data_IF_440677010803
#
_entry.id   IF_440677010803
#
_cell.length_a   1.000
_cell.length_b   1.000
_cell.length_c   1.000
_cell.angle_alpha   90.00
_cell.angle_beta   90.00
_cell.angle_gamma   90.00
#
_symmetry.space_group_name_H-M   'P 1'
#
loop_
_entity.id
_entity.type
_entity.pdbx_description
1 polymer ?
#
# COMPACT_ATOMS: atom_id res chain seq x y z
N UNK A 1 4.14 31.59 -7.97
CA UNK A 1 3.44 30.97 -6.89
C UNK A 1 3.18 29.82 -7.07
N UNK A 2 3.66 28.31 -7.64
CA UNK A 2 3.58 27.15 -8.15
C UNK A 2 3.07 26.27 -6.59
N UNK A 3 1.47 26.35 -6.54
CA UNK A 3 0.82 25.31 -5.69
C UNK A 3 1.87 24.04 -5.52
N UNK A 4 2.43 23.80 -4.46
CA UNK A 4 3.09 22.61 -4.03
C UNK A 4 1.82 21.60 -4.15
N UNK A 5 1.91 21.06 -5.32
CA UNK A 5 1.28 20.15 -5.18
C UNK A 5 1.35 18.55 -3.98
N UNK A 6 0.62 18.86 -3.41
CA UNK A 6 0.40 17.87 -2.11
C UNK A 6 0.41 16.50 -2.59
N UNK A 7 1.77 15.85 -2.11
CA UNK A 7 1.91 14.59 -2.66
C UNK A 7 1.22 13.84 -2.67
N UNK A 8 0.71 12.69 -3.54
CA UNK A 8 -0.76 11.48 -3.47
C UNK A 8 0.18 10.65 -2.57
N UNK A 9 -0.75 9.97 -1.65
CA UNK A 9 -0.46 9.25 -0.46
C UNK A 9 0.02 7.87 -0.96
N UNK A 10 0.97 7.57 -1.28
CA UNK A 10 0.98 5.97 -2.02
C UNK A 10 1.05 4.80 -1.20
N UNK A 11 -0.24 3.75 -1.18
CA UNK A 11 -0.39 2.88 -0.90
C UNK A 11 -0.17 1.44 -1.63
N UNK A 12 0.28 0.53 -0.72
CA UNK A 12 0.80 -0.84 -1.64
C UNK A 12 0.07 -2.23 -0.62
N UNK A 13 -0.29 -2.84 -1.66
CA UNK A 13 -1.10 -3.73 -0.80
C UNK A 13 0.05 -4.79 -1.07
N UNK A 14 0.14 -6.08 -0.31
CA UNK A 14 0.76 -7.31 -0.78
C UNK A 14 -0.61 -8.37 -1.32
N UNK A 15 0.13 -9.37 -1.74
CA UNK A 15 -1.13 -10.30 -3.03
C UNK A 15 -1.44 -11.61 -2.01
N UNK A 16 -0.69 -12.22 -1.35
CA UNK A 16 -0.85 -13.80 -0.97
C UNK A 16 -1.70 -13.30 0.78
N UNK A 17 -2.76 -14.09 1.22
CA UNK A 17 -3.47 -13.81 1.88
C UNK A 17 -3.89 -12.12 2.37
N UNK A 18 -3.71 -11.09 1.25
CA UNK A 18 -4.28 -10.21 1.61
C UNK A 18 -4.81 -9.59 0.54
N UNK A 19 -4.84 -9.63 -0.80
CA UNK A 19 -5.46 -8.96 -2.08
C UNK A 19 -6.21 -10.81 -2.33
N UNK A 20 -5.27 -11.75 -2.72
CA UNK A 20 -5.97 -13.01 -2.43
C UNK A 20 -6.07 -14.04 -1.37
N UNK A 21 -7.36 -14.14 -1.13
CA UNK A 21 -7.65 -15.72 -0.24
C UNK A 21 -7.70 -16.65 -0.91
N UNK A 22 -6.85 -17.99 0.36
CA UNK A 22 -7.66 -18.84 -0.05
C UNK A 22 -9.86 -19.08 -0.45
N UNK A 23 -9.52 -20.16 -0.74
CA UNK A 23 -11.12 -20.35 -1.21
C UNK A 23 -11.97 -20.75 0.30
N UNK A 24 -11.07 -20.67 1.71
CA UNK A 24 -11.85 -20.88 2.56
C UNK A 24 -11.92 -19.94 3.75
N UNK A 25 -10.94 -19.20 3.15
CA UNK A 25 -10.43 -17.62 4.08
C UNK A 25 -11.50 -16.73 4.45
N UNK A 26 -11.91 -16.10 3.30
CA UNK A 26 -12.59 -15.42 2.64
C UNK A 26 -13.58 -15.21 1.43
N UNK A 27 -14.53 -14.51 1.64
CA UNK A 27 -15.88 -14.48 0.43
C UNK A 27 -14.83 -13.54 -1.04
N UNK A 28 -14.93 -13.71 -1.98
CA UNK A 28 -14.38 -13.89 -3.54
C UNK A 28 -15.37 -12.24 -4.03
N UNK A 29 -14.47 -11.68 -4.71
CA UNK A 29 -15.02 -10.45 -5.58
C UNK A 29 -16.04 -11.22 -6.81
N UNK A 30 -17.26 -10.39 -7.21
CA UNK A 30 -17.59 -10.68 -8.35
C UNK A 30 -16.69 -10.77 -9.80
N UNK A 31 -16.75 -11.65 -10.45
CA UNK A 31 -15.91 -11.31 -11.79
C UNK A 31 -16.82 -10.95 -12.88
N UNK A 32 -16.89 -10.27 -13.84
CA UNK A 32 -17.58 -9.83 -15.32
C UNK A 32 -17.15 -11.69 -15.96
N UNK A 33 -16.47 -12.07 -15.74
CA UNK A 33 -15.94 -13.18 -16.24
C UNK A 33 -16.95 -14.66 -16.64
N UNK A 34 -17.31 -15.17 -16.76
CA UNK A 34 -17.46 -16.91 -16.55
C UNK A 34 -16.00 -17.60 -15.68
N UNK A 35 -16.50 -18.03 -14.53
CA UNK A 35 -15.86 -18.51 -13.35
C UNK A 35 -14.38 -19.62 -14.08
N UNK A 36 -14.69 -20.13 -15.09
CA UNK A 36 -13.83 -21.04 -15.68
C UNK A 36 -12.58 -19.72 -16.54
N UNK A 37 -13.14 -18.90 -16.94
CA UNK A 37 -11.68 -18.00 -17.86
C UNK A 37 -11.69 -17.65 -17.09
N UNK A 38 -12.04 -16.93 -15.99
CA UNK A 38 -11.16 -16.18 -14.53
C UNK A 38 -9.98 -16.99 -13.57
N UNK A 39 -10.47 -18.21 -13.61
CA UNK A 39 -9.50 -18.94 -13.37
C UNK A 39 -8.15 -19.33 -13.56
N UNK A 40 -8.52 -19.37 -15.02
CA UNK A 40 -7.80 -19.32 -16.35
C UNK A 40 -6.69 -17.95 -16.14
N UNK A 41 -7.37 -16.87 -15.86
CA UNK A 41 -6.62 -15.89 -16.53
C UNK A 41 -5.94 -15.03 -14.98
N UNK A 42 -6.15 -15.65 -13.55
CA UNK A 42 -6.37 -15.13 -12.60
C UNK A 42 -6.74 -15.31 -11.35
N UNK A 43 -6.72 -14.94 -10.08
CA UNK A 43 -6.60 -15.17 -8.53
C UNK A 43 -8.08 -14.87 -8.31
N UNK A 44 -8.52 -15.75 -7.21
CA UNK A 44 -9.73 -15.09 -6.50
C UNK A 44 -9.57 -14.00 -5.64
N UNK A 45 -10.12 -12.64 -5.83
CA UNK A 45 -9.62 -11.68 -5.48
C UNK A 45 -10.41 -11.20 -4.01
N UNK A 46 -9.90 -10.78 -3.24
CA UNK A 46 -10.40 -10.72 -1.60
C UNK A 46 -12.08 -9.75 -1.82
N UNK A 47 -13.15 -9.92 -1.17
CA UNK A 47 -13.83 -9.50 -1.47
C UNK A 47 -13.66 -8.16 -0.52
N UNK A 48 -14.48 -6.49 -0.75
CA UNK A 48 -14.57 -5.16 -0.59
C UNK A 48 -12.90 -4.60 -1.29
N UNK A 49 -12.21 -5.52 -1.92
CA UNK A 49 -11.37 -4.69 -2.81
C UNK A 49 -11.29 -3.88 -3.60
N UNK A 50 -12.77 -3.96 -4.55
CA UNK A 50 -13.26 -3.10 -5.37
C UNK A 50 -13.53 -1.55 -4.58
N UNK A 51 -14.40 -1.86 -3.66
CA UNK A 51 -14.87 -0.77 -2.91
C UNK A 51 -13.45 -0.49 -2.30
N UNK A 52 -12.85 -0.67 -1.09
CA UNK A 52 -11.90 -0.32 -1.00
C UNK A 52 -10.97 0.77 -1.75
N UNK A 53 -10.59 -0.07 -3.07
CA UNK A 53 -9.66 0.84 -3.90
C UNK A 53 -10.52 2.17 -4.87
N UNK A 54 -11.26 1.97 -5.22
CA UNK A 54 -12.45 3.20 -5.09
C UNK A 54 -12.55 4.31 -4.32
N UNK A 55 -12.68 3.91 -3.20
CA UNK A 55 -12.62 4.93 -1.97
C UNK A 55 -11.20 5.39 -1.57
N UNK A 56 -10.07 4.58 -1.25
CA UNK A 56 -8.80 5.04 -1.72
C UNK A 56 -8.70 6.28 -2.91
N UNK A 57 -9.22 5.38 -3.99
CA UNK A 57 -9.24 6.36 -5.09
C UNK A 57 -9.62 8.10 -5.30
N UNK A 58 -10.96 7.94 -4.58
CA UNK A 58 -12.21 9.10 -4.67
C UNK A 58 -10.72 9.91 -3.91
N UNK A 59 -9.77 9.50 -2.30
CA UNK A 59 -9.42 10.22 -1.61
C UNK A 59 -8.15 10.52 -2.18
N UNK A 60 -7.69 10.31 -3.77
CA UNK A 60 -6.63 10.66 -4.58
C UNK A 60 -5.29 10.01 -3.84
N UNK A 61 -5.86 8.68 -2.97
CA UNK A 61 -4.22 7.61 -3.06
C UNK A 61 -4.08 6.91 -4.41
N UNK A 62 -2.67 6.94 -4.41
CA UNK A 62 -1.74 6.42 -5.11
C UNK A 62 -1.98 4.36 -5.26
N UNK A 63 -2.11 3.99 -5.72
CA UNK A 63 -2.58 2.10 -5.58
C UNK A 63 -1.62 1.70 -6.37
N UNK A 64 -0.56 0.78 -5.29
CA UNK A 64 0.16 -0.18 -5.74
C UNK A 64 0.07 -1.38 -5.49
N UNK A 65 0.87 -2.11 -6.19
CA UNK A 65 1.15 -4.00 -5.83
C UNK A 65 2.25 -3.95 -5.10
N UNK A 66 2.79 -4.77 -4.01
CA UNK A 66 4.17 -5.02 -3.41
C UNK A 66 4.17 -6.38 -2.98
N UNK A 67 4.15 -7.56 -3.55
CA UNK A 67 4.32 -8.61 -3.57
C UNK A 67 6.09 -9.44 -3.61
N UNK A 68 6.35 -10.10 -2.64
CA UNK A 68 7.70 -10.76 -2.89
C UNK A 68 7.19 -12.01 -3.38
N UNK A 69 6.06 -12.12 -4.35
CA UNK A 69 6.32 -13.28 -5.09
C UNK A 69 6.31 -13.10 -6.61
N UNK A 70 7.06 -14.54 -7.54
CA UNK A 70 7.35 -14.52 -8.64
C UNK A 70 6.74 -13.83 -9.93
N UNK A 71 5.42 -13.16 -9.42
CA UNK A 71 4.44 -12.81 -10.16
C UNK A 71 5.03 -11.59 -11.27
N UNK A 72 4.58 -11.67 -12.04
CA UNK A 72 5.01 -10.69 -12.83
C UNK A 72 4.29 -9.43 -12.90
N UNK A 73 4.78 -8.01 -13.56
CA UNK A 73 3.99 -6.54 -12.95
C UNK A 73 2.98 -6.69 -14.03
N UNK A 74 2.85 -7.32 -15.29
CA UNK A 74 1.78 -7.41 -16.27
C UNK A 74 0.95 -8.57 -15.67
N UNK A 75 0.73 -9.70 -15.62
CA UNK A 75 -0.07 -10.56 -14.74
C UNK A 75 -0.58 -9.73 -13.79
N UNK A 76 0.00 -8.95 -12.80
CA UNK A 76 -0.74 -8.51 -12.11
C UNK A 76 -1.50 -7.36 -12.41
N UNK A 77 -1.26 -6.83 -13.08
CA UNK A 77 -2.16 -5.04 -13.79
C UNK A 77 -3.18 -5.93 -14.57
N UNK A 78 -3.13 -7.06 -15.55
CA UNK A 78 -3.89 -7.85 -15.82
C UNK A 78 -4.76 -8.29 -14.87
N UNK A 79 -4.98 -9.14 -14.11
CA UNK A 79 -5.38 -9.79 -13.25
C UNK A 79 -6.19 -8.86 -12.30
N UNK A 80 -6.25 -7.83 -11.96
CA UNK A 80 -6.75 -6.96 -11.01
C UNK A 80 -7.79 -5.91 -12.31
N UNK A 81 -7.69 -5.53 -13.38
CA UNK A 81 -8.05 -4.96 -14.51
C UNK A 81 -9.16 -5.59 -14.73
N UNK A 82 -9.40 -7.43 -14.46
CA UNK A 82 -10.38 -8.10 -14.93
C UNK A 82 -11.44 -8.03 -13.43
N UNK A 83 -10.80 -7.32 -12.86
CA UNK A 83 -11.88 -6.59 -11.68
C UNK A 83 -12.12 -5.59 -11.96
N UNK A 84 -11.68 -4.90 -12.53
CA UNK A 84 -12.03 -3.32 -13.00
C UNK A 84 -10.94 -2.27 -12.48
N UNK A 85 -10.13 -2.78 -11.66
CA UNK A 85 -8.92 -2.19 -11.21
C UNK A 85 -7.60 -1.82 -11.49
N UNK A 86 -7.19 -0.65 -11.77
CA UNK A 86 -5.86 0.00 -11.72
C UNK A 86 -4.83 0.50 -10.91
N UNK A 87 -3.92 -0.41 -10.75
CA UNK A 87 -2.89 0.22 -10.02
C UNK A 87 -1.90 1.49 -11.07
N UNK A 88 -1.26 1.92 -9.88
CA UNK A 88 -0.36 2.99 -10.78
C UNK A 88 1.02 2.18 -10.72
N UNK A 89 1.42 1.49 -9.53
CA UNK A 89 2.77 0.88 -9.73
C UNK A 89 3.13 -0.70 -8.93
N UNK A 90 3.29 -1.66 -9.33
CA UNK A 90 3.66 -3.11 -9.11
C UNK A 90 5.17 -2.76 -8.59
N UNK A 91 5.66 -3.20 -7.75
CA UNK A 91 6.97 -4.05 -6.62
C UNK A 91 7.00 -5.55 -6.72
N UNK A 92 7.54 -6.49 -7.54
CA UNK A 92 7.71 -7.73 -7.39
C UNK A 92 8.64 -7.87 -7.25
N UNK A 93 9.13 -9.52 -6.48
CA UNK A 93 10.54 -9.52 -6.14
C UNK A 93 11.64 -9.42 -6.53
N UNK A 94 11.74 -9.14 -8.17
CA UNK A 94 12.85 -8.89 -9.03
C UNK A 94 13.39 -7.06 -8.61
N UNK A 95 12.08 -6.31 -8.92
CA UNK A 95 12.18 -5.06 -8.29
C UNK A 95 12.21 -4.66 -6.91
N UNK A 96 12.14 -5.51 -6.04
CA UNK A 96 12.73 -5.81 -4.33
C UNK A 96 14.17 -5.78 -4.62
N UNK A 97 14.78 -6.94 -4.69
CA UNK A 97 15.83 -7.47 -4.49
C UNK A 97 17.10 -5.89 -5.73
N UNK A 98 16.37 -5.22 -6.15
CA UNK A 98 17.37 -4.27 -7.20
C UNK A 98 17.53 -3.31 -6.35
N UNK A 99 16.23 -2.67 -6.01
CA UNK A 99 16.16 -1.38 -4.47
C UNK A 99 17.37 -2.33 -3.82
N UNK A 100 17.28 -3.54 -2.57
CA UNK A 100 17.65 -3.72 -1.97
C UNK A 100 19.58 -3.68 -2.10
N UNK A 101 19.35 -4.29 -3.30
CA UNK A 101 21.18 -4.01 -3.94
C UNK A 101 21.56 -2.60 -3.95
N UNK A 102 20.89 -1.82 -4.12
CA UNK A 102 21.43 -0.15 -4.61
C UNK A 102 21.42 0.05 -3.16
N UNK A 103 20.48 -0.29 -2.10
CA UNK A 103 20.34 0.55 -1.09
C UNK A 103 21.66 -0.29 -0.18
N UNK A 104 22.45 -1.32 -0.38
CA UNK A 104 23.44 -1.85 0.20
C UNK A 104 23.12 -1.94 1.76
N UNK A 105 21.72 -2.59 1.98
CA UNK A 105 21.33 -3.28 2.90
C UNK A 105 21.56 -4.60 3.28
N UNK A 106 22.17 -5.24 4.16
CA UNK A 106 22.99 -6.39 4.77
C UNK A 106 21.80 -7.15 5.65
N UNK A 107 21.43 -6.68 6.32
CA UNK A 107 19.57 -6.95 7.31
C UNK A 107 18.45 -6.65 5.82
N UNK A 108 18.40 -7.18 4.83
CA UNK A 108 17.55 -6.65 4.15
C UNK A 108 15.82 -7.16 4.58
N UNK A 109 14.82 -6.53 4.88
CA UNK A 109 13.64 -6.61 5.32
C UNK A 109 13.06 -7.33 4.20
N UNK A 110 12.21 -8.41 4.42
CA UNK A 110 11.55 -8.84 3.27
C UNK A 110 10.24 -7.99 2.26
N UNK A 111 10.30 -7.13 2.85
CA UNK A 111 9.45 -5.69 2.34
C UNK A 111 10.60 -4.18 2.60
N UNK A 112 10.50 -3.55 1.72
CA UNK A 112 11.06 -2.15 1.79
C UNK A 112 10.03 -0.92 1.13
N UNK A 113 8.74 -0.65 1.18
CA UNK A 113 7.86 0.30 0.76
C UNK A 113 8.73 1.82 1.06
N UNK A 114 9.70 2.13 1.51
CA UNK A 114 10.33 3.44 1.23
C UNK A 114 11.29 3.86 0.43
N UNK A 115 11.96 2.58 -0.60
CA UNK A 115 12.82 2.98 -1.69
C UNK A 115 11.77 2.63 -2.85
N UNK A 116 10.32 3.04 -2.69
CA UNK A 116 9.54 2.87 -3.86
C UNK A 116 8.54 4.57 -3.26
N UNK A 117 8.86 5.27 -2.34
CA UNK A 117 8.06 6.32 -1.61
C UNK A 117 6.55 6.11 -1.27
N UNK A 118 5.94 4.58 -1.03
CA UNK A 118 5.31 4.39 -0.54
C UNK A 118 5.23 4.65 0.70
N UNK A 119 3.94 5.48 1.35
CA UNK A 119 3.68 5.53 2.76
C UNK A 119 2.98 4.86 3.66
N UNK A 120 2.38 3.75 3.09
CA UNK A 120 1.86 3.35 3.73
C UNK A 120 1.57 1.40 2.82
N UNK A 121 2.11 0.67 4.13
CA UNK A 121 1.76 -1.02 3.13
C UNK A 121 0.68 -2.03 4.00
N UNK A 122 -0.18 -2.47 2.94
CA UNK A 122 -1.01 -3.46 3.70
C UNK A 122 -0.64 -5.10 3.46
N UNK A 123 -0.81 -5.49 4.26
CA UNK A 123 -0.14 -7.16 4.39
C UNK A 123 -0.75 -7.87 5.44
N UNK A 124 -0.75 -8.91 5.20
CA UNK A 124 -1.37 -9.76 6.18
C UNK A 124 -0.10 -10.45 7.66
N UNK A 125 1.25 -10.47 7.24
CA UNK A 125 1.91 -10.86 7.72
C UNK A 125 2.37 -9.63 9.30
N UNK A 126 2.60 -10.26 10.79
CA UNK A 126 2.93 -9.17 11.77
C UNK A 126 4.29 -8.97 11.34
N UNK A 127 4.73 -10.08 11.29
CA UNK A 127 6.61 -10.07 10.51
C UNK A 127 7.05 -8.73 9.61
N UNK A 128 5.91 -8.97 8.47
CA UNK A 128 6.36 -7.20 7.95
C UNK A 128 6.10 -6.53 8.83
N UNK A 129 5.02 -6.09 9.88
CA UNK A 129 4.98 -5.25 11.14
C UNK A 129 5.93 -4.60 11.96
N UNK A 130 7.10 -6.21 12.14
CA UNK A 130 7.95 -5.76 12.80
C UNK A 130 9.20 -5.36 12.15
N UNK A 131 9.48 -5.86 11.05
CA UNK A 131 10.18 -4.77 10.28
C UNK A 131 9.99 -3.58 9.65
N UNK A 132 9.00 -3.02 9.68
CA UNK A 132 8.39 -2.09 9.77
C UNK A 132 8.58 -0.95 10.56
N UNK A 133 8.42 -2.01 11.81
CA UNK A 133 9.20 -1.15 13.22
C UNK A 133 10.75 -0.63 12.87
N UNK A 134 11.43 -1.85 12.69
CA UNK A 134 12.59 -1.55 12.77
C UNK A 134 13.44 -1.01 12.09
N UNK A 135 13.05 -0.79 10.24
CA UNK A 135 12.66 0.06 9.20
C UNK A 135 12.74 1.12 9.33
N UNK A 136 11.67 1.86 9.76
CA UNK A 136 10.77 2.57 9.90
C UNK A 136 9.89 2.88 8.92
N UNK A 137 8.97 2.00 8.30
CA UNK A 137 8.12 1.90 7.30
C UNK A 137 6.82 1.70 8.06
N UNK A 138 5.59 2.36 7.51
CA UNK A 138 4.47 2.08 7.85
C UNK A 138 3.55 0.81 7.48
N UNK A 139 3.22 0.09 8.22
CA UNK A 139 2.39 -1.59 7.98
C UNK A 139 1.07 -1.25 8.63
N UNK A 140 0.14 -1.43 7.77
CA UNK A 140 -1.40 -2.02 8.61
C UNK A 140 -1.85 -3.64 8.00
N UNK A 141 -1.69 -4.34 9.09
CA UNK A 141 -2.08 -5.92 9.25
C UNK A 141 -3.30 -6.40 9.25
N UNK A 142 -3.76 -7.04 8.03
CA UNK A 142 -5.12 -7.22 8.14
C UNK A 142 -4.57 -8.77 8.21
N UNK A 143 -5.85 -9.36 8.63
CA UNK A 143 -6.21 -10.80 8.96
C UNK A 143 -6.77 -11.23 7.85
N UNK A 144 -6.67 -12.62 6.97
CA UNK A 144 -7.70 -12.77 6.30
C UNK A 144 -9.27 -12.71 6.45
N UNK A 145 -9.60 -13.31 7.60
CA UNK A 145 -10.73 -13.80 7.45
C UNK A 145 -11.30 -12.22 8.53
N UNK A 146 -10.60 -11.16 8.45
CA UNK A 146 -11.35 -9.75 9.15
C UNK A 146 -12.21 -9.61 8.11
N UNK A 147 -13.26 -9.36 8.49
CA UNK A 147 -14.75 -8.75 7.64
C UNK A 147 -14.28 -7.33 7.57
N UNK A 148 -13.99 -6.35 8.80
CA UNK A 148 -13.50 -5.17 8.32
C UNK A 148 -12.31 -4.93 8.17
N UNK A 149 -11.71 -5.56 7.29
CA UNK A 149 -10.48 -5.07 6.74
C UNK A 149 -10.46 -4.12 5.95
N UNK A 150 -11.68 -3.77 4.77
CA UNK A 150 -11.11 -2.02 4.72
C UNK A 150 -11.52 -1.22 5.43
N UNK A 151 -12.19 -1.50 6.10
CA UNK A 151 -12.79 -0.31 7.25
C UNK A 151 -11.37 0.27 7.55
N UNK A 152 -10.78 -1.21 8.23
CA UNK A 152 -9.26 -1.24 8.86
C UNK A 152 -7.71 -0.23 8.11
N UNK A 153 -8.19 -0.15 6.97
CA UNK A 153 -7.57 0.05 5.81
C UNK A 153 -7.05 1.40 5.50
N UNK A 154 -8.77 1.65 5.56
CA UNK A 154 -9.17 3.37 5.56
C UNK A 154 -9.24 4.04 6.62
N UNK A 155 -9.05 3.72 7.54
CA UNK A 155 -8.67 4.30 8.89
C UNK A 155 -7.18 4.86 9.20
N UNK A 156 -6.40 3.42 8.87
CA UNK A 156 -4.95 3.52 8.62
C UNK A 156 -4.81 4.74 7.75
N UNK A 157 -5.23 4.73 6.47
CA UNK A 157 -4.54 5.80 5.48
C UNK A 157 -5.11 6.99 5.92
N UNK A 158 -6.50 7.32 6.75
CA UNK A 158 -6.67 8.71 7.69
C UNK A 158 -5.82 9.11 8.23
N UNK A 159 -5.14 8.27 8.95
CA UNK A 159 -4.00 8.55 9.92
C UNK A 159 -3.00 9.07 9.45
N UNK A 160 -2.27 8.21 8.23
CA UNK A 160 -1.38 8.45 7.31
C UNK A 160 -1.60 10.09 6.92
N UNK A 161 -2.74 10.18 6.48
CA UNK A 161 -2.77 11.80 6.15
C UNK A 161 -2.64 12.46 7.38
N UNK A 162 -3.46 12.40 7.79
CA UNK A 162 -3.40 13.22 9.58
C UNK A 162 -2.03 13.79 9.55
N UNK A 163 -0.89 12.37 9.46
CA UNK A 163 0.67 12.97 10.08
C UNK A 163 1.31 13.34 8.80
N UNK A 164 1.10 13.01 7.22
CA UNK A 164 2.17 13.85 6.59
C UNK A 164 1.26 15.07 6.26
N UNK A 165 0.22 15.71 6.50
CA UNK A 165 0.03 17.15 6.81
C UNK A 165 0.49 17.98 7.51
N UNK A 166 0.58 17.40 8.95
CA UNK A 166 1.48 17.80 10.29
C UNK A 166 3.51 18.47 9.56
N UNK A 167 3.25 17.73 9.48
CA UNK A 167 5.02 17.04 8.59
C UNK A 167 5.49 18.34 7.39
N UNK A 168 4.23 18.66 6.99
CA UNK A 168 4.19 19.22 5.52
C UNK A 168 3.75 20.79 5.89
N UNK A 169 3.62 21.44 7.19
CA UNK A 169 2.64 22.26 7.88
C UNK A 169 4.34 23.29 7.70
N UNK A 170 4.55 24.40 7.37
CA UNK A 170 6.39 25.05 7.47
C UNK A 170 5.60 25.68 9.06
N UNK A 171 6.88 25.33 9.69
CA UNK A 171 7.42 25.75 11.05
C UNK A 171 7.39 27.26 11.29
N UNK A 172 6.08 28.02 11.16
CA UNK A 172 6.65 29.53 11.54
C UNK A 172 7.27 29.74 12.83
N UNK A 173 8.12 29.13 13.25
CA UNK A 173 8.59 29.68 14.56
C UNK A 173 10.11 30.11 14.16
N UNK A 174 10.09 31.75 14.23
CA UNK A 174 11.07 32.54 14.47
C UNK A 174 11.55 33.96 14.04
N UNK A 175 9.89 34.25 14.65
CA UNK A 175 10.07 35.89 14.42
C UNK A 175 9.36 36.39 16.13
N UNK A 176 9.85 35.94 17.17
CA UNK A 176 10.19 36.78 18.10
C UNK A 176 11.36 37.06 18.24
N UNK A 177 11.31 38.48 17.70
CA UNK A 177 12.65 39.20 17.38
C UNK A 177 12.98 39.77 19.32
N UNK A 178 14.28 39.78 19.88
CA UNK A 178 14.63 40.04 20.92
C UNK A 178 13.88 41.97 21.03
N UNK A 179 13.42 41.81 22.49
CA UNK A 179 13.28 42.78 23.46
C UNK A 179 14.35 42.55 24.83
N UNK A 180 15.39 42.98 24.13
CA UNK A 180 16.58 43.14 25.36
C UNK A 180 16.33 44.55 25.79
N UNK A 181 15.97 44.73 27.43
CA UNK A 181 15.50 45.99 28.36
C UNK A 181 17.31 46.27 28.61
N UNK A 182 17.47 47.81 28.30
CA UNK A 182 18.54 48.67 29.19
C UNK A 182 18.07 49.52 30.12
#
# INVERSE_FOLDING_TARGET
>A
MGLLKRQRIRISFDIDDTLACQLHHCDVEHSRLPACVHRWLGEPLRMGTRSLIRELRRQGCSIWVYTSSGRTPSYIRRWLLLYGIRVDGVVNSVLHNRALTVHGMCDSPSKYPPAFDIDLHVDDSEGVQIEGNDHGFRVVVVHPEDEGWAQKVLDAVARVQVQLDWQQRPVQRASLRRVTPV
#
